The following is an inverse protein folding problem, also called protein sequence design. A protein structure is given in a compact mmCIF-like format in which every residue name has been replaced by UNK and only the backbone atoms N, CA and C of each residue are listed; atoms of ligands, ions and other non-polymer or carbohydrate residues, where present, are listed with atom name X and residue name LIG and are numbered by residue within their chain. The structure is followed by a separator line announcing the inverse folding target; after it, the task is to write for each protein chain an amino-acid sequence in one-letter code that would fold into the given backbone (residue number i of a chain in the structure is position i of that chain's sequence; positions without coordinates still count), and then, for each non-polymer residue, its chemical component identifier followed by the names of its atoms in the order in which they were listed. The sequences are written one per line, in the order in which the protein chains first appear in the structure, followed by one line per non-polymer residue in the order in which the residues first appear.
data_IF_613792214232
#
_entry.id   IF_613792214232
#
_cell.length_a   1.000
_cell.length_b   1.000
_cell.length_c   1.000
_cell.angle_alpha   90.00
_cell.angle_beta   90.00
_cell.angle_gamma   90.00
#
_symmetry.space_group_name_H-M   'P 1'
#
loop_
_entity.id
_entity.type
_entity.pdbx_description
1 polymer ?
#
# COMPACT_ATOMS: atom_id res chain seq x y z
N UNK A 1 -46.37 7.01 30.90
CA UNK A 1 -46.54 6.21 29.75
C UNK A 1 -45.72 4.79 30.08
N UNK A 2 -46.08 3.75 29.89
CA UNK A 2 -45.48 2.58 30.47
C UNK A 2 -44.25 2.18 29.00
N UNK A 3 -43.15 2.59 28.60
CA UNK A 3 -42.84 2.21 27.51
C UNK A 3 -42.64 0.86 27.13
N UNK A 4 -43.16 -0.28 26.10
CA UNK A 4 -43.00 -1.05 26.00
C UNK A 4 -41.85 -1.42 25.64
N UNK A 5 -41.06 -2.35 26.49
CA UNK A 5 -39.47 -2.84 26.09
C UNK A 5 -39.28 -2.84 24.52
N UNK A 6 -40.30 -3.82 23.71
CA UNK A 6 -40.11 -3.69 22.14
C UNK A 6 -39.90 -2.59 21.42
N UNK A 7 -40.46 -1.47 22.24
CA UNK A 7 -40.56 -0.18 21.27
C UNK A 7 -39.30 0.60 21.24
N UNK A 8 -38.44 0.18 22.53
CA UNK A 8 -37.02 0.72 22.97
C UNK A 8 -36.45 0.20 22.53
N UNK A 9 -36.50 -1.19 21.80
CA UNK A 9 -35.63 -2.25 20.99
C UNK A 9 -35.64 -1.57 19.48
N UNK A 10 -36.88 -1.27 19.13
CA UNK A 10 -37.00 -1.13 17.87
C UNK A 10 -36.27 0.51 17.80
N UNK A 11 -37.07 1.45 18.67
CA UNK A 11 -36.25 2.70 18.23
C UNK A 11 -34.40 2.43 18.17
N UNK A 12 -34.22 1.95 19.37
CA UNK A 12 -32.19 1.32 19.64
C UNK A 12 -32.05 0.77 18.17
N UNK A 13 -32.55 0.26 17.55
CA UNK A 13 -32.18 -0.61 15.99
C UNK A 13 -32.41 0.57 15.15
N UNK A 14 -33.31 1.50 14.73
CA UNK A 14 -33.22 2.37 13.60
C UNK A 14 -31.97 3.38 14.02
N UNK A 15 -31.88 4.05 15.63
CA UNK A 15 -30.59 4.46 15.78
C UNK A 15 -29.72 4.14 15.09
N UNK A 16 -29.58 2.50 15.16
CA UNK A 16 -28.04 1.95 14.97
C UNK A 16 -27.82 1.92 13.65
N UNK A 17 -29.08 1.85 12.80
CA UNK A 17 -29.07 1.93 11.23
C UNK A 17 -29.01 2.74 10.83
N UNK A 18 -29.53 4.23 11.15
CA UNK A 18 -28.87 5.30 10.86
C UNK A 18 -27.70 5.92 11.02
N UNK A 19 -26.95 5.63 12.58
CA UNK A 19 -25.48 5.84 12.25
C UNK A 19 -24.89 5.05 11.67
N UNK A 20 -25.06 3.74 11.24
CA UNK A 20 -24.12 2.95 10.19
C UNK A 20 -24.27 3.95 8.71
N UNK A 21 -25.52 4.29 8.85
CA UNK A 21 -25.90 4.85 7.38
C UNK A 21 -24.94 6.17 7.26
N UNK A 22 -25.03 6.71 8.31
CA UNK A 22 -24.22 7.95 7.85
C UNK A 22 -22.63 7.70 8.20
N UNK A 23 -22.17 6.45 8.61
CA UNK A 23 -20.78 6.16 8.55
C UNK A 23 -20.55 5.93 6.69
N UNK A 24 -21.45 5.68 6.61
CA UNK A 24 -20.98 4.68 5.17
C UNK A 24 -20.56 6.17 4.16
N UNK A 25 -21.58 7.19 4.25
CA UNK A 25 -22.10 8.42 3.44
C UNK A 25 -21.01 9.08 3.42
N UNK A 26 -20.02 8.85 4.55
CA UNK A 26 -19.16 10.13 4.69
C UNK A 26 -17.86 9.56 3.61
N UNK A 27 -17.23 11.07 3.58
CA UNK A 27 -16.27 10.96 2.43
C UNK A 27 -15.42 11.12 3.00
N UNK A 28 -14.44 9.76 2.78
CA UNK A 28 -13.26 9.13 3.64
C UNK A 28 -13.34 8.10 3.89
N UNK A 29 -14.45 7.51 4.26
CA UNK A 29 -13.99 6.15 4.49
C UNK A 29 -14.18 5.19 2.86
N UNK A 30 -13.11 5.37 2.54
CA UNK A 30 -12.81 4.43 1.87
C UNK A 30 -12.88 3.17 2.08
N UNK A 31 -13.67 2.19 2.14
CA UNK A 31 -13.82 0.99 2.62
C UNK A 31 -12.57 0.55 1.49
N UNK A 32 -11.16 0.52 2.56
CA UNK A 32 -9.76 -0.36 2.04
C UNK A 32 -10.67 -1.87 1.57
N UNK A 33 -11.42 -2.25 0.31
CA UNK A 33 -11.45 -3.22 -0.42
C UNK A 33 -10.65 -3.81 -0.01
N UNK A 34 -10.45 -4.97 0.85
CA UNK A 34 -9.05 -6.04 1.06
C UNK A 34 -8.67 -6.56 -0.14
N UNK A 35 -8.01 -5.31 -1.39
CA UNK A 35 -7.55 -5.94 -2.72
C UNK A 35 -5.91 -6.09 -2.46
N UNK A 36 -5.18 -5.91 -1.07
CA UNK A 36 -4.89 -6.04 -0.19
C UNK A 36 -4.47 -7.83 0.29
N UNK A 37 -5.70 -8.51 0.19
CA UNK A 37 -5.68 -9.88 0.53
C UNK A 37 -5.49 -10.47 -0.68
N UNK A 38 -4.34 -10.73 -1.40
CA UNK A 38 -3.78 -11.32 -2.25
C UNK A 38 -3.55 -10.39 -3.79
N UNK A 39 -2.91 -9.31 -4.11
CA UNK A 39 -2.24 -9.08 -5.09
C UNK A 39 -1.08 -9.72 -4.15
N UNK A 40 -1.17 -11.49 -4.53
CA UNK A 40 0.46 -12.11 -4.67
C UNK A 40 1.31 -11.09 -4.57
N UNK A 41 2.47 -10.87 -3.95
CA UNK A 41 3.12 -9.62 -4.49
C UNK A 41 4.06 -9.73 -5.53
N UNK A 42 3.69 -9.48 -6.56
CA UNK A 42 4.48 -9.99 -7.68
C UNK A 42 5.68 -8.83 -8.03
N UNK A 43 7.07 -9.58 -7.30
CA UNK A 43 7.86 -8.80 -7.50
C UNK A 43 8.93 -9.03 -8.64
N UNK A 44 9.19 -8.17 -8.98
CA UNK A 44 10.26 -8.61 -10.15
C UNK A 44 11.72 -8.71 -9.80
N UNK A 45 12.55 -9.20 -9.53
CA UNK A 45 14.23 -9.14 -9.52
C UNK A 45 14.90 -8.94 -10.49
N UNK A 46 15.73 -7.85 -10.93
CA UNK A 46 16.82 -8.01 -12.17
C UNK A 46 18.36 -7.64 -11.66
N UNK A 47 19.00 -8.50 -11.93
CA UNK A 47 20.54 -8.31 -12.00
C UNK A 47 21.00 -7.22 -12.76
N UNK A 48 21.81 -6.48 -12.29
CA UNK A 48 23.08 -5.94 -13.70
C UNK A 48 23.96 -5.18 -12.20
N UNK A 49 24.59 -4.18 -12.88
CA UNK A 49 26.20 -3.11 -12.66
C UNK A 49 25.09 -1.92 -12.61
N UNK A 50 26.03 -1.17 -11.24
CA UNK A 50 26.29 0.62 -11.53
C UNK A 50 27.64 0.71 -11.76
N UNK A 51 27.63 1.79 -12.62
CA UNK A 51 29.39 2.07 -12.71
C UNK A 51 29.54 2.67 -11.68
N UNK A 52 30.90 2.28 -10.89
CA UNK A 52 31.98 2.70 -9.88
C UNK A 52 31.63 1.83 -9.06
N UNK A 53 30.31 0.57 -9.15
CA UNK A 53 30.38 -0.20 -7.74
C UNK A 53 30.86 -1.81 -8.45
N UNK A 54 32.20 -2.26 -7.77
CA UNK A 54 32.60 -3.44 -7.85
C UNK A 54 31.91 -4.12 -7.48
N UNK A 55 30.50 -4.52 -7.02
CA UNK A 55 29.91 -5.81 -6.55
C UNK A 55 28.44 -5.46 -7.35
N UNK A 56 27.89 -6.97 -8.20
CA UNK A 56 26.79 -6.57 -8.84
C UNK A 56 25.70 -6.43 -7.78
N UNK A 57 24.19 -5.27 -8.29
CA UNK A 57 23.44 -5.05 -7.78
C UNK A 57 22.31 -5.75 -8.32
N UNK A 58 21.07 -5.84 -7.47
CA UNK A 58 19.97 -6.88 -7.49
C UNK A 58 18.67 -5.37 -7.45
N UNK A 59 18.34 -4.99 -8.53
CA UNK A 59 17.16 -4.31 -8.16
C UNK A 59 15.73 -4.99 -8.22
N UNK A 60 15.03 -4.56 -7.03
CA UNK A 60 13.50 -5.94 -6.77
C UNK A 60 12.68 -4.43 -6.68
N UNK A 61 11.40 -4.81 -7.58
CA UNK A 61 10.28 -3.65 -8.04
C UNK A 61 9.13 -4.81 -7.51
N UNK A 62 8.97 -4.37 -6.24
CA UNK A 62 7.53 -4.64 -6.34
C UNK A 62 6.34 -4.09 -7.13
N UNK A 63 5.27 -5.27 -8.22
CA UNK A 63 4.29 -4.69 -9.19
C UNK A 63 3.24 -4.12 -8.69
N UNK A 64 2.97 -4.22 -7.05
CA UNK A 64 1.46 -3.75 -6.21
C UNK A 64 2.19 -2.25 -5.54
N UNK A 65 3.26 -2.09 -5.14
CA UNK A 65 3.29 -0.63 -4.30
C UNK A 65 3.87 0.21 -5.73
N UNK A 66 4.41 -0.22 -6.18
CA UNK A 66 5.54 0.50 -7.26
C UNK A 66 6.98 0.47 -6.80
N UNK A 67 7.18 0.36 -5.82
CA UNK A 67 8.38 0.69 -4.85
C UNK A 67 9.15 -0.32 -5.81
N UNK A 68 10.72 0.12 -5.73
CA UNK A 68 12.27 -0.19 -6.53
C UNK A 68 13.07 -0.43 -5.25
N UNK A 69 13.52 -1.06 -4.77
CA UNK A 69 14.58 -1.01 -4.06
C UNK A 69 15.86 -1.62 -4.51
N UNK A 70 16.78 -0.85 -4.45
CA UNK A 70 18.20 -1.55 -4.57
C UNK A 70 19.11 -2.15 -3.36
N UNK A 71 19.42 -3.57 -3.89
CA UNK A 71 20.28 -4.36 -2.78
C UNK A 71 21.68 -4.88 -3.40
N UNK A 72 22.70 -5.03 -2.68
CA UNK A 72 23.85 -5.33 -3.24
C UNK A 72 24.45 -6.41 -1.91
N UNK A 73 24.91 -7.63 -2.61
CA UNK A 73 25.37 -8.36 -1.28
C UNK A 73 26.83 -7.82 -0.65
N UNK A 74 27.03 -8.00 0.15
CA UNK A 74 28.23 -7.95 1.24
C UNK A 74 28.74 -9.02 1.20
N UNK A 75 29.69 -9.67 0.64
CA UNK A 75 30.87 -10.54 0.61
C UNK A 75 31.58 -10.65 2.07
N UNK A 76 32.14 -9.56 2.83
CA UNK A 76 33.00 -9.63 3.82
C UNK A 76 31.80 -9.81 5.25
N UNK A 77 30.37 -9.33 5.06
CA UNK A 77 29.59 -9.73 6.03
C UNK A 77 28.45 -10.80 5.72
N UNK A 78 28.76 -11.03 4.43
CA UNK A 78 27.72 -12.62 4.10
C UNK A 78 26.19 -12.04 4.21
N UNK A 79 26.01 -10.82 4.04
CA UNK A 79 24.52 -10.09 3.91
C UNK A 79 24.08 -9.18 2.87
N UNK A 80 22.77 -9.41 2.68
CA UNK A 80 22.20 -8.38 1.75
C UNK A 80 22.69 -6.87 2.55
N UNK A 81 22.79 -5.29 2.01
CA UNK A 81 22.91 -4.34 2.35
C UNK A 81 21.80 -3.79 0.96
N UNK A 82 21.35 -3.21 1.79
CA UNK A 82 20.08 -1.63 0.78
C UNK A 82 21.23 -1.04 0.39
N UNK A 83 20.91 -0.48 -0.95
CA UNK A 83 21.76 0.73 -1.39
C UNK A 83 20.67 2.06 -1.67
N UNK A 84 19.69 1.95 -1.34
CA UNK A 84 18.65 2.77 -1.58
C UNK A 84 17.00 2.25 -1.72
N UNK A 85 16.22 3.41 -1.85
CA UNK A 85 15.18 2.81 -1.94
C UNK A 85 13.92 3.96 -3.10
N UNK A 86 13.56 3.44 -4.17
CA UNK A 86 12.49 4.77 -4.58
C UNK A 86 11.19 4.76 -5.07
N UNK A 87 10.08 5.35 -5.05
CA UNK A 87 8.84 5.11 -5.45
C UNK A 87 8.51 5.03 -6.96
N UNK A 88 8.51 4.15 -7.87
CA UNK A 88 8.09 4.58 -9.32
C UNK A 88 7.08 5.46 -9.47
N UNK A 89 6.14 5.38 -8.96
CA UNK A 89 4.88 6.19 -8.92
C UNK A 89 5.06 7.56 -9.16
N UNK A 90 5.63 8.35 -8.34
CA UNK A 90 6.03 9.68 -7.91
C UNK A 90 7.08 10.09 -9.11
N UNK A 91 8.13 9.02 -9.28
CA UNK A 91 8.47 9.24 -10.46
C UNK A 91 8.14 9.42 -11.83
N UNK A 92 7.36 8.73 -12.26
CA UNK A 92 6.46 8.73 -13.19
C UNK A 92 5.67 10.44 -13.26
N UNK A 93 5.09 10.50 -12.56
CA UNK A 93 4.62 11.54 -12.35
C UNK A 93 5.44 13.06 -12.84
N UNK A 94 6.43 12.87 -11.66
CA UNK A 94 7.78 14.09 -12.43
C UNK A 94 7.77 13.80 -13.80
N UNK A 95 8.20 12.81 -14.03
CA UNK A 95 8.96 12.86 -15.82
C UNK A 95 7.49 13.11 -16.69
N UNK A 96 6.54 12.89 -16.54
CA UNK A 96 5.19 13.23 -17.71
C UNK A 96 5.12 14.79 -17.10
N UNK A 97 5.66 15.48 -16.38
CA UNK A 97 5.00 17.14 -15.90
C UNK A 97 6.40 17.29 -16.87
N UNK A 98 7.40 16.90 -17.26
CA UNK A 98 8.76 17.80 -17.89
C UNK A 98 9.13 17.12 -19.47
N UNK A 99 8.24 16.69 -19.76
CA UNK A 99 7.47 16.13 -21.24
C UNK A 99 6.83 17.36 -21.56
N UNK A 100 7.17 18.52 -23.38
CA UNK A 100 6.70 19.19 -23.26
C UNK A 100 5.35 18.70 -24.14
#
# INVERSE_FOLDING_TARGET
MKKSPIACLVLLNLVLVGLMAAVTFLPGTEAKANSSATARGKYIAVSGHIQGAKTPVIWIVDQSTQELVALQFDSQLNQFRSLGYRNLTLDATTIRRARP
#
